data_IF_421238892083
#
_entry.id   IF_421238892083
#
_cell.length_a   1.000
_cell.length_b   1.000
_cell.length_c   1.000
_cell.angle_alpha   90.00
_cell.angle_beta   90.00
_cell.angle_gamma   90.00
#
_symmetry.space_group_name_H-M   'P 1'
#
loop_
_entity.id
_entity.type
_entity.pdbx_description
1 polymer ?
#
# COMPACT_ATOMS: atom_id res chain seq x y z
N UNK A 1 -29.25 -16.17 -14.56
CA UNK A 1 -28.12 -16.63 -12.89
C UNK A 1 -27.03 -17.06 -13.34
N UNK A 2 -25.70 -16.21 -13.08
CA UNK A 2 -24.75 -16.80 -13.30
C UNK A 2 -24.31 -16.84 -11.82
N UNK A 3 -24.20 -17.67 -11.26
CA UNK A 3 -23.32 -17.95 -10.01
C UNK A 3 -21.89 -17.63 -10.02
N UNK A 4 -21.60 -16.00 -9.43
CA UNK A 4 -20.26 -15.65 -9.53
C UNK A 4 -19.32 -17.07 -8.14
N UNK A 5 -18.60 -17.36 -9.14
CA UNK A 5 -17.64 -17.92 -7.89
C UNK A 5 -16.93 -16.86 -7.44
N UNK A 6 -16.85 -16.97 -5.78
CA UNK A 6 -16.02 -16.01 -5.35
C UNK A 6 -14.77 -16.03 -5.85
N UNK A 7 -14.03 -15.15 -5.93
CA UNK A 7 -12.92 -14.72 -5.94
C UNK A 7 -11.59 -15.03 -4.65
N UNK A 8 -10.88 -16.10 -5.43
CA UNK A 8 -10.18 -16.37 -4.39
C UNK A 8 -8.91 -15.31 -3.54
N UNK A 9 -8.99 -15.36 -2.79
CA UNK A 9 -8.05 -14.38 -2.32
C UNK A 9 -6.67 -13.95 -2.36
N UNK A 10 -5.92 -13.36 -2.58
CA UNK A 10 -4.59 -12.94 -2.64
C UNK A 10 -3.63 -13.75 -2.02
N UNK A 11 -3.01 -14.90 -2.70
CA UNK A 11 -1.74 -15.56 -1.36
C UNK A 11 -0.46 -14.97 -1.25
N UNK A 12 0.34 -15.58 -0.77
CA UNK A 12 1.77 -15.20 -0.36
C UNK A 12 2.64 -15.14 -1.63
N UNK A 13 1.98 -16.04 -2.97
CA UNK A 13 2.78 -16.36 -4.11
C UNK A 13 1.81 -15.25 -5.31
N UNK A 14 1.06 -14.49 -4.97
CA UNK A 14 0.34 -13.91 -5.65
C UNK A 14 0.96 -12.01 -5.70
N UNK A 15 1.21 -12.11 -4.29
CA UNK A 15 2.02 -10.98 -4.10
C UNK A 15 3.93 -10.99 -4.21
N UNK A 16 4.20 -11.81 -4.17
CA UNK A 16 5.61 -12.46 -4.66
C UNK A 16 5.54 -12.75 -6.51
N UNK A 17 4.33 -12.65 -6.85
CA UNK A 17 4.34 -12.62 -7.95
C UNK A 17 4.53 -10.98 -8.83
N UNK A 18 3.39 -9.83 -8.29
CA UNK A 18 3.23 -8.46 -7.93
C UNK A 18 5.03 -7.98 -8.01
N UNK A 19 5.24 -8.33 -6.77
CA UNK A 19 6.61 -7.54 -6.19
C UNK A 19 7.85 -7.61 -7.37
N UNK A 20 7.85 -9.10 -7.86
CA UNK A 20 8.76 -9.74 -8.99
C UNK A 20 8.44 -8.92 -10.17
N UNK A 21 7.11 -8.49 -10.13
CA UNK A 21 6.74 -7.56 -11.74
C UNK A 21 7.14 -6.30 -11.76
N UNK A 22 7.39 -5.74 -10.47
CA UNK A 22 7.05 -4.24 -10.20
C UNK A 22 9.07 -3.98 -9.71
N UNK A 23 9.82 -5.26 -9.56
CA UNK A 23 11.14 -5.17 -9.54
C UNK A 23 11.30 -5.03 -11.29
N UNK A 24 11.21 -6.19 -11.73
CA UNK A 24 11.51 -5.67 -13.49
C UNK A 24 10.96 -4.90 -14.07
N UNK A 25 10.27 -4.05 -13.60
CA UNK A 25 9.53 -2.68 -14.11
C UNK A 25 10.92 -1.64 -13.70
N UNK A 26 11.37 -1.74 -12.31
CA UNK A 26 12.24 -0.84 -11.92
C UNK A 26 13.40 -0.97 -12.27
N UNK A 27 13.82 -2.28 -13.36
CA UNK A 27 14.83 -2.37 -13.96
C UNK A 27 14.93 -1.20 -15.49
N UNK A 28 13.78 -0.83 -15.38
CA UNK A 28 13.92 -0.15 -16.96
C UNK A 28 13.05 0.93 -16.91
N UNK A 29 12.51 1.94 -15.61
CA UNK A 29 11.91 2.96 -15.31
C UNK A 29 11.92 3.16 -13.49
N UNK A 30 12.93 4.48 -13.22
CA UNK A 30 13.63 4.51 -12.67
C UNK A 30 12.39 5.25 -10.97
N UNK A 31 10.95 5.36 -11.26
CA UNK A 31 9.98 5.75 -10.68
C UNK A 31 8.84 4.31 -10.30
N UNK A 32 8.98 3.56 -10.93
CA UNK A 32 8.08 2.23 -10.64
C UNK A 32 8.04 2.14 -9.03
N UNK A 33 6.94 2.25 -8.47
CA UNK A 33 6.62 2.09 -6.88
C UNK A 33 6.77 0.78 -6.49
N UNK A 34 7.10 0.42 -5.26
CA UNK A 34 6.93 -0.76 -4.44
C UNK A 34 5.25 -1.04 -4.35
N UNK A 35 5.07 -2.32 -3.91
CA UNK A 35 3.64 -3.02 -3.86
C UNK A 35 2.95 -2.23 -2.63
N UNK A 36 3.65 -2.11 -1.64
CA UNK A 36 2.79 -1.47 -0.20
C UNK A 36 2.40 0.07 -0.93
N UNK A 37 3.11 0.95 -1.92
CA UNK A 37 2.68 2.31 -2.19
C UNK A 37 1.72 2.00 -3.11
N UNK A 38 1.68 0.92 -4.12
CA UNK A 38 -0.02 0.52 -4.75
C UNK A 38 -1.30 0.12 -3.85
N UNK A 39 -0.70 -0.09 -2.83
CA UNK A 39 -2.26 -1.21 -2.08
C UNK A 39 -2.16 0.16 -1.31
N UNK A 40 -1.64 1.27 -0.75
CA UNK A 40 -2.55 2.15 -0.30
C UNK A 40 -3.06 3.55 -1.20
N UNK A 41 -2.11 3.51 -2.56
CA UNK A 41 -2.89 4.15 -3.76
C UNK A 41 -4.02 3.58 -4.00
N UNK A 42 -4.22 2.41 -4.14
CA UNK A 42 -5.78 1.44 -4.83
C UNK A 42 -6.74 2.21 -3.53
N UNK A 43 -6.21 1.85 -2.25
CA UNK A 43 -7.15 2.22 -0.77
C UNK A 43 -7.94 3.63 -1.47
N UNK A 44 -6.81 4.87 -1.27
CA UNK A 44 -7.59 5.76 -2.07
C UNK A 44 -8.51 6.06 -3.08
N UNK A 45 -8.02 5.34 -4.16
CA UNK A 45 -8.68 5.33 -5.37
C UNK A 45 -9.96 4.60 -5.13
N UNK A 46 -10.16 3.57 -4.23
CA UNK A 46 -11.43 3.11 -3.77
C UNK A 46 -12.38 4.43 -3.45
N UNK A 47 -12.18 4.85 -2.26
CA UNK A 47 -12.27 5.88 -1.30
C UNK A 47 -13.07 6.85 -2.03
N UNK A 48 -12.21 7.10 -3.57
CA UNK A 48 -12.41 8.53 -4.07
C UNK A 48 -14.69 8.57 -4.22
N UNK A 49 -14.43 9.67 -4.27
CA UNK A 49 -16.29 10.20 -4.93
C UNK A 49 -16.73 9.72 -5.91
N UNK A 50 -15.94 9.52 -7.23
CA UNK A 50 -15.54 9.52 -8.49
C UNK A 50 -15.05 7.92 -8.42
N UNK A 51 -15.23 7.33 -9.26
CA UNK A 51 -14.44 6.22 -10.12
C UNK A 51 -13.61 6.86 -10.83
N UNK A 52 -11.88 6.86 -10.75
CA UNK A 52 -10.99 7.22 -11.84
C UNK A 52 -10.78 5.89 -12.75
N UNK A 53 -11.09 6.46 -13.74
CA UNK A 53 -11.15 4.95 -14.75
C UNK A 53 -9.06 4.53 -14.79
N UNK A 54 -9.17 3.42 -15.24
CA UNK A 54 -7.88 2.51 -15.04
C UNK A 54 -6.90 3.58 -16.03
N UNK A 55 -7.39 3.48 -16.85
CA UNK A 55 -6.51 4.23 -17.97
C UNK A 55 -5.31 5.40 -17.43
N UNK A 56 -6.41 6.10 -16.47
CA UNK A 56 -5.95 7.77 -15.89
C UNK A 56 -5.28 7.30 -15.35
N UNK A 57 -5.83 6.42 -13.79
CA UNK A 57 -4.80 6.29 -13.19
C UNK A 57 -3.46 5.42 -12.69
N UNK A 58 -3.87 4.60 -13.64
CA UNK A 58 -2.39 3.83 -14.21
C UNK A 58 -1.31 4.49 -14.74
N UNK A 59 -1.66 5.33 -15.40
CA UNK A 59 -0.59 6.65 -16.51
C UNK A 59 -0.21 7.21 -14.91
N UNK A 60 -0.79 7.49 -14.24
CA UNK A 60 -0.04 8.87 -13.32
C UNK A 60 0.93 7.36 -12.22
N UNK A 61 0.57 6.32 -11.82
CA UNK A 61 1.43 5.69 -11.19
C UNK A 61 2.84 4.95 -12.12
N UNK A 62 2.28 4.44 -13.30
CA UNK A 62 3.42 3.97 -14.25
C UNK A 62 3.27 4.00 -15.22
N UNK A 63 3.07 5.18 -15.78
CA UNK A 63 3.15 5.99 -17.17
C UNK A 63 4.55 5.75 -17.61
N UNK A 64 5.11 5.86 -18.49
CA UNK A 64 6.23 6.29 -19.06
C UNK A 64 6.96 7.71 -19.36
N UNK A 65 8.16 8.16 -18.71
CA UNK A 65 8.41 9.18 -18.19
C UNK A 65 8.27 10.41 -19.10
N UNK A 66 8.51 9.66 -20.47
CA UNK A 66 8.52 10.95 -21.90
C UNK A 66 7.25 11.42 -21.99
N UNK A 67 6.07 10.30 -22.52
CA UNK A 67 4.64 10.02 -23.16
C UNK A 67 3.59 10.03 -21.79
N UNK A 68 3.74 9.36 -20.86
CA UNK A 68 2.55 9.11 -19.70
C UNK A 68 1.53 8.66 -19.73
N UNK A 69 2.13 7.60 -20.70
CA UNK A 69 1.50 6.47 -21.26
C UNK A 69 1.48 5.03 -20.63
N UNK A 70 0.59 4.59 -19.85
CA UNK A 70 1.23 3.40 -19.40
C UNK A 70 0.31 1.99 -20.56
N UNK A 71 1.10 0.72 -20.56
CA UNK A 71 0.79 -0.24 -21.27
C UNK A 71 1.61 -1.21 -21.15
N UNK A 72 1.63 -2.51 -21.84
CA UNK A 72 2.26 -3.64 -22.23
C UNK A 72 3.42 -3.46 -22.95
N UNK A 73 4.11 -2.21 -23.84
CA UNK A 73 4.98 -2.20 -24.26
C UNK A 73 6.17 -2.08 -22.85
N UNK A 74 5.79 -1.41 -21.79
CA UNK A 74 6.50 -1.68 -20.20
C UNK A 74 6.70 -2.68 -19.80
N UNK A 75 6.08 -3.65 -20.06
CA UNK A 75 6.24 -4.90 -19.53
C UNK A 75 7.65 -6.51 -20.58
N UNK A 76 8.22 -6.41 -19.48
CA UNK A 76 8.91 -8.10 -20.67
C UNK A 76 8.01 -8.37 -21.53
N UNK A 77 6.91 -8.70 -21.45
CA UNK A 77 6.09 -9.26 -22.44
C UNK A 77 5.20 -9.22 -22.26
N UNK A 78 4.02 -9.21 -22.99
CA UNK A 78 2.20 -8.69 -22.95
C UNK A 78 1.59 -10.15 -21.79
N UNK A 79 2.01 -11.25 -21.67
CA UNK A 79 1.61 -12.10 -20.25
C UNK A 79 2.15 -11.68 -19.13
N UNK A 80 3.07 -10.85 -19.23
CA UNK A 80 3.40 -10.20 -17.66
C UNK A 80 2.89 -9.14 -17.47
N UNK A 81 1.98 -8.72 -18.36
CA UNK A 81 1.36 -7.41 -18.37
C UNK A 81 0.07 -7.86 -17.95
N UNK A 82 -0.85 -8.91 -18.74
CA UNK A 82 -2.14 -9.55 -18.36
C UNK A 82 -2.11 -10.07 -17.03
N UNK A 83 -1.16 -10.95 -16.79
CA UNK A 83 -0.65 -11.50 -15.47
C UNK A 83 -1.00 -9.96 -14.33
N UNK A 84 -0.23 -8.50 -14.41
CA UNK A 84 -0.04 -8.01 -13.04
C UNK A 84 -1.59 -7.60 -13.67
N UNK A 85 -2.92 -6.59 -14.63
CA UNK A 85 -3.97 -6.19 -14.23
C UNK A 85 -4.78 -7.53 -13.57
N UNK A 86 -4.44 -8.86 -14.18
CA UNK A 86 -5.32 -10.07 -13.25
C UNK A 86 -4.78 -9.80 -11.67
N UNK A 87 -3.81 -9.50 -11.58
CA UNK A 87 -3.56 -10.02 -9.98
C UNK A 87 -4.21 -8.43 -9.55
N UNK A 88 -3.56 -7.39 -9.60
CA UNK A 88 -4.25 -5.64 -9.58
C UNK A 88 -5.45 -5.87 -9.38
N UNK A 89 -6.56 -6.58 -10.23
CA UNK A 89 -7.97 -6.27 -10.69
C UNK A 89 -8.40 -7.34 -9.37
N UNK A 90 -7.35 -8.66 -8.81
CA UNK A 90 -8.37 -9.49 -7.64
C UNK A 90 -8.37 -8.42 -6.33
N UNK A 91 -6.80 -7.80 -6.25
CA UNK A 91 -6.26 -7.29 -5.06
C UNK A 91 -7.64 -6.06 -5.11
N UNK A 92 -7.99 -5.32 -6.42
CA UNK A 92 -9.25 -4.13 -5.74
C UNK A 92 -10.22 -4.56 -5.64
N UNK A 93 -10.54 -6.20 -6.28
CA UNK A 93 -12.54 -6.21 -5.75
C UNK A 93 -11.90 -6.57 -3.94
N UNK A 94 -10.86 -6.94 -3.59
CA UNK A 94 -10.93 -7.47 -2.60
C UNK A 94 -11.00 -6.50 -1.21
N UNK A 95 -10.37 -5.23 -1.86
CA UNK A 95 -10.29 -4.46 -0.78
C UNK A 95 -11.36 -3.36 -0.77
N UNK A 96 -12.01 -3.43 -2.07
CA UNK A 96 -13.57 -2.50 -2.30
C UNK A 96 -14.06 -3.23 -1.42
N UNK A 97 -14.03 -4.80 -1.42
CA UNK A 97 -15.17 -5.48 -0.82
C UNK A 97 -15.08 -5.26 0.85
N UNK A 98 -14.00 -5.25 0.91
CA UNK A 98 -13.44 -5.20 2.59
C UNK A 98 -13.59 -3.91 3.21
N UNK A 99 -13.41 -2.78 2.19
CA UNK A 99 -13.84 -1.42 2.70
C UNK A 99 -15.33 -1.16 2.98
N UNK A 100 -16.34 -1.83 2.35
CA UNK A 100 -17.76 -1.70 2.36
C UNK A 100 -18.00 -2.49 3.32
N UNK A 101 -17.75 -3.08 4.26
CA UNK A 101 -18.20 -4.16 5.09
C UNK A 101 -18.64 -3.40 6.53
N UNK A 102 -19.68 -3.67 6.94
CA UNK A 102 -20.13 -3.00 8.52
C UNK A 102 -19.24 -4.06 9.30
N UNK A 103 -17.68 -3.74 9.38
CA UNK A 103 -17.08 -4.27 10.57
C UNK A 103 -17.33 -3.80 11.95
N UNK A 104 -17.38 -4.03 12.89
CA UNK A 104 -17.31 -3.51 14.34
C UNK A 104 -15.95 -3.32 15.42
N UNK A 105 -14.79 -3.98 14.75
CA UNK A 105 -13.32 -4.17 15.07
C UNK A 105 -12.38 -4.58 14.03
N UNK A 106 -10.98 -4.11 14.45
CA UNK A 106 -10.20 -4.56 13.20
C UNK A 106 -9.73 -6.22 13.42
N UNK A 107 -10.06 -6.81 14.46
CA UNK A 107 -9.83 -8.31 14.70
C UNK A 107 -10.57 -8.93 13.59
N UNK A 108 -12.16 -8.35 13.25
CA UNK A 108 -13.02 -9.14 12.02
C UNK A 108 -12.30 -9.14 10.85
N UNK A 109 -12.10 -10.81 10.37
CA UNK A 109 -11.64 -11.27 9.24
C UNK A 109 -11.92 -10.67 8.55
N UNK A 110 -12.46 -9.99 7.72
CA UNK A 110 -13.14 -9.35 6.93
C UNK A 110 -13.23 -7.67 7.22
N UNK A 111 -12.34 -7.09 7.89
CA UNK A 111 -11.62 -6.12 7.68
C UNK A 111 -10.47 -5.74 7.08
N UNK A 112 -10.60 -4.71 6.29
CA UNK A 112 -9.44 -3.90 5.52
C UNK A 112 -8.32 -4.18 5.91
N UNK A 113 -7.14 -5.22 5.29
CA UNK A 113 -6.31 -5.08 6.34
C UNK A 113 -5.10 -5.00 4.87
N UNK A 114 -4.30 -3.69 4.36
CA UNK A 114 -3.15 -3.47 3.80
C UNK A 114 -2.09 -4.84 3.83
N UNK A 115 -1.55 -5.08 2.61
CA UNK A 115 -0.37 -5.73 2.37
C UNK A 115 0.89 -4.60 2.71
N UNK A 116 1.20 -4.56 3.67
CA UNK A 116 2.58 -4.33 4.50
C UNK A 116 3.37 -5.02 5.13
N UNK A 117 4.79 -4.36 5.03
CA UNK A 117 5.87 -5.29 5.41
C UNK A 117 7.04 -4.39 6.60
N UNK A 118 6.89 -4.78 7.81
CA UNK A 118 7.71 -4.40 8.94
C UNK A 118 8.98 -4.68 8.71
N UNK A 119 10.08 -3.70 7.40
CA UNK A 119 11.32 -3.97 7.02
C UNK A 119 12.21 -3.90 7.86
N UNK A 120 12.15 -3.07 8.84
CA UNK A 120 13.35 -2.74 10.34
C UNK A 120 12.83 -3.81 10.88
N UNK A 121 11.43 -4.47 11.01
CA UNK A 121 11.75 -6.04 11.81
C UNK A 121 12.77 -6.95 11.37
N UNK A 122 12.11 -6.84 10.11
CA UNK A 122 12.90 -8.20 8.77
C UNK A 122 14.21 -8.06 9.42
N UNK A 123 14.72 -6.52 9.27
CA UNK A 123 16.65 -6.00 8.96
C UNK A 123 17.13 -6.53 10.52
N UNK A 124 15.99 -6.48 11.78
CA UNK A 124 16.44 -6.73 13.07
C UNK A 124 16.21 -8.26 13.53
N UNK A 125 15.25 -8.97 12.23
CA UNK A 125 15.82 -10.17 13.13
C UNK A 125 16.85 -11.26 12.05
N UNK A 126 17.45 -10.72 11.58
CA UNK A 126 18.83 -10.83 10.24
C UNK A 126 19.90 -11.38 11.48
N UNK A 127 20.87 -11.71 11.11
CA UNK A 127 22.09 -12.34 11.64
C UNK A 127 23.23 -11.20 11.86
N UNK A 128 23.80 -10.84 12.35
CA UNK A 128 24.83 -9.95 12.53
C UNK A 128 25.63 -9.49 11.13
N UNK A 129 25.78 -11.14 10.52
CA UNK A 129 26.30 -11.06 9.33
C UNK A 129 25.63 -10.54 8.19
N UNK A 130 24.45 -10.75 8.39
CA UNK A 130 23.64 -10.18 7.41
C UNK A 130 23.41 -9.11 7.26
N UNK A 131 22.95 -8.23 8.65
CA UNK A 131 22.76 -7.18 8.65
C UNK A 131 23.54 -6.17 8.31
N UNK A 132 25.36 -6.33 8.54
CA UNK A 132 26.66 -5.68 8.51
C UNK A 132 26.38 -5.74 6.19
N UNK A 133 25.94 -6.84 5.93
CA UNK A 133 25.98 -6.30 4.24
C UNK A 133 24.60 -5.90 4.09
N UNK A 134 23.20 -6.41 4.78
CA UNK A 134 22.18 -5.24 4.32
C UNK A 134 22.47 -3.59 4.59
N UNK A 135 23.58 -3.24 5.36
CA UNK A 135 23.98 -2.19 5.85
C UNK A 135 24.83 -1.47 4.94
N UNK A 136 25.81 -2.18 4.39
CA UNK A 136 26.43 -1.69 2.82
C UNK A 136 25.88 -1.66 2.01
N UNK A 137 24.82 -2.25 1.73
CA UNK A 137 23.99 -2.14 0.61
C UNK A 137 23.27 -0.93 0.94
N UNK A 138 22.80 -0.82 1.62
CA UNK A 138 21.11 0.29 1.71
C UNK A 138 21.88 1.97 1.54
N UNK A 139 23.50 1.77 2.18
CA UNK A 139 24.29 3.29 1.75
C UNK A 139 24.11 4.12 2.85
N UNK A 140 23.40 3.85 3.84
CA UNK A 140 22.65 4.76 4.74
C UNK A 140 21.37 5.27 4.34
N UNK A 141 20.88 4.68 3.10
CA UNK A 141 18.87 5.03 3.15
C UNK A 141 18.29 4.88 4.42
N UNK A 142 17.25 6.06 4.65
CA UNK A 142 16.28 5.03 6.11
C UNK A 142 15.49 4.51 5.40
N UNK A 143 15.35 3.48 6.45
CA UNK A 143 14.63 2.22 6.30
C UNK A 143 13.08 2.84 6.34
N UNK A 144 11.89 2.63 5.90
CA UNK A 144 10.58 3.16 5.94
C UNK A 144 10.02 2.50 7.73
N UNK A 145 9.29 3.22 8.00
CA UNK A 145 8.42 2.83 9.11
C UNK A 145 7.28 1.65 8.91
N UNK A 146 6.92 1.07 9.75
CA UNK A 146 5.68 0.16 9.49
C UNK A 146 4.61 0.81 8.59
N UNK A 147 4.07 0.28 7.84
CA UNK A 147 2.66 0.85 6.97
C UNK A 147 3.26 1.95 6.57
N UNK A 148 4.32 2.73 6.90
CA UNK A 148 4.98 4.24 6.24
C UNK A 148 4.58 4.54 4.57
N UNK A 149 4.93 3.37 3.97
CA UNK A 149 5.06 3.30 2.39
C UNK A 149 3.79 3.38 1.95
N UNK A 150 3.17 2.94 2.29
CA UNK A 150 1.25 2.51 2.19
C UNK A 150 0.85 3.78 2.22
N UNK A 151 0.98 4.73 3.02
CA UNK A 151 0.32 5.89 3.47
C UNK A 151 0.99 6.97 2.54
N UNK A 152 1.63 6.96 2.01
CA UNK A 152 2.53 7.36 1.44
C UNK A 152 1.80 7.53 -0.01
N UNK A 153 1.57 6.28 -0.49
CA UNK A 153 0.39 5.89 -1.81
C UNK A 153 -0.92 6.38 -1.78
N UNK A 154 -1.59 6.65 -0.49
CA UNK A 154 -2.84 6.81 -0.20
C UNK A 154 -2.46 8.39 -0.38
N UNK A 155 -1.32 9.06 -0.17
CA UNK A 155 -1.86 10.42 0.11
C UNK A 155 -1.39 11.10 -1.29
N UNK A 156 -0.88 10.35 -2.17
CA UNK A 156 -0.11 10.83 -3.77
C UNK A 156 -1.52 10.64 -4.30
N UNK A 157 -2.39 9.86 -4.24
CA UNK A 157 -3.66 9.42 -4.63
C UNK A 157 -4.56 11.01 -4.07
N UNK A 158 -4.45 11.21 -3.10
CA UNK A 158 -4.92 12.39 -2.74
C UNK A 158 -4.50 14.11 -3.29
N UNK A 159 -2.82 14.23 -3.26
CA UNK A 159 -2.51 14.72 -4.32
C UNK A 159 -2.69 14.80 -5.98
N UNK A 160 -3.00 13.73 -6.30
CA UNK A 160 -3.29 13.58 -7.82
C UNK A 160 -4.65 14.34 -8.24
N UNK A 161 -5.34 14.07 -7.39
CA UNK A 161 -7.12 14.00 -7.68
C UNK A 161 -7.64 14.93 -6.71
N UNK A 162 -6.76 16.15 -5.54
CA UNK A 162 -7.77 17.03 -4.44
C UNK A 162 -9.06 17.36 -5.04
N UNK A 163 -9.53 17.77 -6.13
CA UNK A 163 -10.95 17.46 -5.95
C UNK A 163 -11.90 16.22 -5.57
N UNK A 164 -11.17 15.01 -6.09
CA UNK A 164 -12.23 14.15 -5.36
C UNK A 164 -12.09 14.08 -3.78
N UNK A 165 -11.26 14.76 -3.16
CA UNK A 165 -10.84 14.99 -1.55
C UNK A 165 -11.43 16.16 -1.09
N UNK A 166 -12.62 17.02 -1.57
CA UNK A 166 -12.43 18.29 -1.08
C UNK A 166 -13.64 18.36 -0.46
N UNK A 167 -13.57 18.87 0.71
CA UNK A 167 -14.73 18.81 1.82
C UNK A 167 -16.23 19.13 1.38
N UNK A 168 -17.51 18.16 1.78
CA UNK A 168 -18.18 18.68 2.24
C UNK A 168 -18.94 19.66 2.26
N UNK A 169 -20.28 20.20 2.03
CA UNK A 169 -20.98 20.99 2.63
C UNK A 169 -21.02 21.08 4.08
N UNK A 170 -21.67 19.78 4.33
CA UNK A 170 -21.80 19.29 5.72
C UNK A 170 -20.63 19.80 6.37
N UNK A 171 -20.72 20.09 7.53
CA UNK A 171 -19.67 20.66 8.48
C UNK A 171 -19.39 19.00 9.12
N UNK A 172 -19.58 18.18 9.77
CA UNK A 172 -19.63 17.24 10.43
C UNK A 172 -19.38 16.16 9.42
N UNK A 173 -19.52 15.81 8.32
CA UNK A 173 -19.09 15.07 7.54
C UNK A 173 -17.74 15.38 7.13
N UNK A 174 -17.36 16.95 6.89
CA UNK A 174 -16.14 17.49 6.55
C UNK A 174 -15.11 17.25 7.60
N UNK A 175 -15.37 17.79 8.95
CA UNK A 175 -14.60 17.13 9.77
C UNK A 175 -14.55 15.83 9.95
N UNK A 176 -15.20 14.39 9.49
CA UNK A 176 -14.73 13.39 9.55
C UNK A 176 -13.55 13.11 8.89
N UNK A 177 -13.90 13.61 7.22
CA UNK A 177 -12.90 13.70 6.38
C UNK A 177 -11.68 14.42 6.70
N UNK A 178 -11.72 15.27 7.30
CA UNK A 178 -10.56 16.15 7.79
C UNK A 178 -9.34 15.20 8.64
N UNK A 179 -10.59 14.87 9.82
CA UNK A 179 -10.11 14.14 10.99
C UNK A 179 -9.15 12.70 9.87
N UNK A 180 -9.81 11.80 9.44
CA UNK A 180 -9.50 10.85 8.50
C UNK A 180 -8.50 11.00 8.00
N UNK A 181 -8.12 11.78 7.41
CA UNK A 181 -7.21 12.04 6.01
C UNK A 181 -5.71 12.49 7.12
N UNK A 182 -5.66 13.55 8.41
CA UNK A 182 -5.06 13.59 9.71
C UNK A 182 -4.63 12.30 9.69
N UNK A 183 -5.25 11.42 10.63
CA UNK A 183 -4.95 9.72 10.66
C UNK A 183 -3.62 9.40 9.49
N UNK A 184 -4.40 9.63 8.38
CA UNK A 184 -3.16 9.09 7.07
C UNK A 184 -1.66 9.79 6.90
N UNK A 185 -2.13 11.04 7.33
CA UNK A 185 -0.74 11.99 7.07
C UNK A 185 0.26 11.63 8.30
N UNK A 186 -0.46 11.33 9.68
CA UNK A 186 0.56 11.14 10.67
C UNK A 186 1.77 9.53 10.34
N UNK A 187 0.75 8.54 9.57
CA UNK A 187 1.09 7.56 8.91
C UNK A 187 2.24 7.87 8.08
N UNK A 188 2.31 8.90 7.33
CA UNK A 188 3.84 9.43 6.27
C UNK A 188 4.60 9.89 7.08
N UNK A 189 5.16 10.09 8.10
CA UNK A 189 5.64 10.30 9.49
C UNK A 189 6.21 9.17 9.82
N UNK A 190 7.63 9.31 9.73
CA UNK A 190 8.73 8.15 10.70
C UNK A 190 8.17 7.99 12.37
N UNK A 191 8.44 6.29 12.47
CA UNK A 191 8.50 6.30 13.82
C UNK A 191 9.47 6.39 14.76
N UNK A 192 9.54 7.92 15.88
CA UNK A 192 11.21 8.15 16.53
C UNK A 192 10.59 7.63 18.12
N UNK A 193 9.41 6.61 17.91
CA UNK A 193 9.15 6.10 19.66
C UNK A 193 9.78 5.32 19.82
N UNK A 194 9.84 4.83 20.97
CA UNK A 194 11.00 3.12 21.57
C UNK A 194 10.14 2.05 20.84
N UNK A 195 10.60 1.48 20.28
CA UNK A 195 10.59 0.58 19.43
C UNK A 195 9.86 -0.83 20.98
N UNK A 196 8.28 -1.29 20.86
CA UNK A 196 7.75 -2.00 21.60
C UNK A 196 7.21 -3.54 21.53
N UNK A 197 6.95 -3.59 20.20
CA UNK A 197 6.61 -4.27 19.24
C UNK A 197 6.82 -5.46 18.37
N UNK A 198 7.08 -6.19 17.68
CA UNK A 198 7.87 -7.09 16.94
C UNK A 198 6.20 -7.68 16.08
N UNK A 199 6.44 -7.35 14.42
CA UNK A 199 5.36 -8.06 13.36
C UNK A 199 5.35 -9.42 13.45
N UNK A 200 6.86 -10.03 13.66
CA UNK A 200 7.28 -11.33 13.28
C UNK A 200 6.85 -12.26 14.62
N UNK A 201 6.50 -11.62 15.62
CA UNK A 201 6.29 -12.97 16.98
C UNK A 201 6.92 -12.11 17.68
N UNK A 202 6.77 -12.92 19.13
CA UNK A 202 7.20 -12.46 20.79
C UNK A 202 8.74 -12.62 20.83
N UNK A 203 8.90 -13.70 19.58
CA UNK A 203 10.45 -14.20 20.11
C UNK A 203 11.69 -13.41 19.23
N UNK A 204 11.03 -12.34 18.38
CA UNK A 204 11.73 -11.25 17.54
C UNK A 204 12.03 -10.57 17.73
N UNK A 205 13.12 -9.52 17.52
CA UNK A 205 13.20 -7.95 18.15
C UNK A 205 11.88 -7.46 18.03
N UNK A 206 11.48 -6.19 18.59
CA UNK A 206 10.74 -4.73 18.55
C UNK A 206 11.22 -4.42 17.52
N UNK A 207 10.33 -3.94 16.57
CA UNK A 207 10.61 -2.52 15.54
C UNK A 207 9.54 -1.52 15.54
N UNK A 208 8.72 -1.78 15.67
CA UNK A 208 7.35 -0.65 15.94
C UNK A 208 6.76 -0.46 17.11
N UNK A 209 6.79 0.81 17.45
CA UNK A 209 6.20 1.38 18.57
C UNK A 209 4.37 0.97 18.71
N UNK A 210 4.06 1.48 20.23
CA UNK A 210 3.23 1.11 20.71
C UNK A 210 2.06 2.10 19.49
N UNK A 211 2.96 3.30 19.58
CA UNK A 211 1.99 4.70 18.96
C UNK A 211 1.98 4.81 17.41
N UNK A 212 2.90 4.24 17.02
CA UNK A 212 2.93 3.53 15.60
C UNK A 212 1.33 2.26 15.29
N UNK A 213 1.66 1.31 16.34
CA UNK A 213 0.48 0.44 15.75
C UNK A 213 -0.98 1.14 16.02
N UNK A 214 -1.17 2.01 17.17
CA UNK A 214 -2.39 2.58 17.28
C UNK A 214 -2.97 3.54 16.34
N UNK A 215 -1.38 4.54 15.92
CA UNK A 215 -1.86 5.04 14.87
C UNK A 215 -2.58 4.47 13.22
N UNK A 216 -1.92 2.96 12.83
CA UNK A 216 -2.09 2.43 11.72
C UNK A 216 -3.53 1.94 12.13
N UNK A 217 -3.92 1.46 13.30
CA UNK A 217 -5.96 1.13 13.58
C UNK A 217 -6.29 2.20 13.12
N UNK A 218 -5.87 3.51 13.42
CA UNK A 218 -6.94 4.54 13.37
C UNK A 218 -6.75 5.19 11.88
N UNK A 219 -5.55 4.69 11.12
CA UNK A 219 -5.70 4.91 10.03
C UNK A 219 -6.65 4.05 9.13
N UNK A 220 -6.49 2.79 9.54
CA UNK A 220 -7.15 1.53 8.63
C UNK A 220 -8.89 1.05 8.47
N UNK A 221 -9.37 2.31 9.86
CA UNK A 221 -10.38 1.98 10.05
C UNK A 221 -11.55 3.08 9.57
#
# INVERSE_FOLDING_TARGET
MTTSTPAQPMSDEDFDALDNILDDLRQRMDEVPQWEFCEGFMAALICCRRSIPASEYMGALFGDADTGEFGPALFASPEQYEQFLALWSRRWNEVSTALDQPVESLDDERAYAPEVMDVRGAIASLSEEERAAMADELDNEELPSFAQVWALGFMFAVETWPEEWTAPRDKEAAEWLEDALERIVIMTEDDDEEPAVSMFGEDSPPSVSQARLNAYGEAIW
#
